data_IF_517157515717
#
_entry.id   IF_517157515717
#
_cell.length_a   1.000
_cell.length_b   1.000
_cell.length_c   1.000
_cell.angle_alpha   90.00
_cell.angle_beta   90.00
_cell.angle_gamma   90.00
#
_symmetry.space_group_name_H-M   'P 1'
#
loop_
_entity.id
_entity.type
_entity.pdbx_description
1 polymer ?
#
# COMPACT_ATOMS: atom_id res chain seq x y z
N UNK A 1 -2.19 -23.03 11.41
CA UNK A 1 -3.78 -21.73 11.72
C UNK A 1 -3.04 -20.58 11.18
N UNK A 2 -1.33 -20.19 11.84
CA UNK A 2 -0.83 -18.89 11.86
C UNK A 2 -1.08 -18.55 10.26
N UNK A 3 -1.17 -19.27 8.97
CA UNK A 3 -1.18 -18.88 7.40
C UNK A 3 -2.27 -18.07 7.85
N UNK A 4 -3.61 -19.08 7.89
CA UNK A 4 -5.24 -17.95 7.45
C UNK A 4 -5.05 -16.91 8.49
N UNK A 5 -4.45 -16.77 9.68
CA UNK A 5 -4.74 -15.43 10.25
C UNK A 5 -3.82 -14.48 9.59
N UNK A 6 -2.83 -15.07 9.11
CA UNK A 6 -1.87 -14.03 8.23
C UNK A 6 -2.63 -13.50 7.04
N UNK A 7 -3.24 -14.35 6.28
CA UNK A 7 -3.88 -14.27 5.11
C UNK A 7 -5.45 -13.04 5.33
N UNK A 8 -5.59 -12.94 6.98
CA UNK A 8 -6.97 -12.39 7.24
C UNK A 8 -6.48 -10.94 7.61
N UNK A 9 -5.11 -11.04 8.33
CA UNK A 9 -4.05 -9.44 8.52
C UNK A 9 -3.79 -8.78 7.21
N UNK A 10 -3.68 -9.84 5.99
CA UNK A 10 -3.33 -9.29 4.44
C UNK A 10 -4.77 -8.74 4.19
N UNK A 11 -5.90 -8.86 4.44
CA UNK A 11 -6.83 -8.75 3.91
C UNK A 11 -7.22 -7.34 4.36
N UNK A 12 -7.25 -7.59 5.56
CA UNK A 12 -7.87 -6.09 6.52
C UNK A 12 -6.58 -4.74 6.36
N UNK A 13 -5.35 -5.47 6.15
CA UNK A 13 -4.53 -4.55 6.00
C UNK A 13 -5.02 -3.70 4.24
N UNK A 14 -5.17 -4.91 3.59
CA UNK A 14 -5.28 -4.34 1.83
C UNK A 14 -6.31 -3.91 1.61
N UNK A 15 -7.62 -3.87 2.67
CA UNK A 15 -8.82 -3.23 2.56
C UNK A 15 -9.06 -1.53 3.12
N UNK A 16 -8.19 -1.52 4.39
CA UNK A 16 -8.33 -0.80 5.74
C UNK A 16 -7.19 0.76 4.77
N UNK A 17 -6.48 0.38 4.32
CA UNK A 17 -4.93 1.03 3.88
C UNK A 17 -5.75 2.28 2.65
N UNK A 18 -6.78 1.79 2.24
CA UNK A 18 -7.69 2.75 1.20
C UNK A 18 -8.72 3.01 1.57
N UNK A 19 -9.07 3.06 2.51
CA UNK A 19 -10.36 3.36 3.55
C UNK A 19 -9.75 4.70 4.28
N UNK A 20 -10.20 5.92 4.91
CA UNK A 20 -9.75 6.44 5.73
C UNK A 20 -10.02 6.31 6.91
N UNK A 21 -9.75 4.91 7.09
CA UNK A 21 -10.39 4.39 8.86
C UNK A 21 -8.96 4.08 10.03
N UNK A 22 -7.85 4.45 9.04
CA UNK A 22 -6.38 3.81 10.38
C UNK A 22 -6.19 2.86 9.38
N UNK A 23 -5.52 1.87 8.78
CA UNK A 23 -5.28 0.70 8.69
C UNK A 23 -4.31 -0.10 10.20
N UNK A 24 -3.81 0.95 10.91
CA UNK A 24 -3.06 0.64 12.12
C UNK A 24 -3.62 0.52 13.28
N UNK A 25 -5.02 0.95 13.34
CA UNK A 25 -5.70 0.92 14.43
C UNK A 25 -6.65 -0.66 14.26
N UNK A 26 -6.65 -0.87 12.87
CA UNK A 26 -7.41 -2.12 12.89
C UNK A 26 -6.63 -3.41 12.57
N UNK A 27 -4.91 -3.39 12.46
CA UNK A 27 -4.41 -4.66 12.81
C UNK A 27 -3.88 -4.40 14.62
N UNK A 28 -3.62 -3.48 14.90
CA UNK A 28 -3.95 -3.47 16.70
C UNK A 28 -5.30 -4.06 17.33
N UNK A 29 -6.28 -3.80 16.91
CA UNK A 29 -8.00 -4.69 17.20
C UNK A 29 -7.83 -5.59 16.87
N UNK A 30 -7.24 -6.09 15.30
CA UNK A 30 -7.53 -7.37 15.11
C UNK A 30 -6.43 -8.66 15.62
N UNK A 31 -5.66 -7.86 16.03
CA UNK A 31 -4.26 -8.88 16.75
C UNK A 31 -4.80 -8.98 18.10
N UNK A 32 -5.94 -8.67 19.10
CA UNK A 32 -6.53 -8.46 20.45
C UNK A 32 -7.23 -9.68 20.42
N UNK A 33 -7.85 -9.76 18.93
CA UNK A 33 -8.92 -11.16 18.86
C UNK A 33 -8.54 -12.38 18.41
N UNK A 34 -7.45 -12.21 17.46
CA UNK A 34 -6.58 -13.13 16.59
C UNK A 34 -5.20 -13.02 16.64
N UNK A 35 -4.72 -13.38 17.95
CA UNK A 35 -3.18 -13.11 17.85
C UNK A 35 -1.96 -14.10 17.05
N UNK A 36 -1.43 -13.51 16.61
CA UNK A 36 -0.06 -14.41 16.04
C UNK A 36 0.96 -14.46 17.39
N UNK A 37 1.14 -15.87 17.40
CA UNK A 37 2.00 -16.85 17.99
C UNK A 37 3.51 -16.64 17.09
N UNK A 38 3.87 -15.02 17.61
CA UNK A 38 5.19 -15.16 16.33
C UNK A 38 5.86 -13.56 17.80
N UNK A 39 7.27 -13.46 17.44
CA UNK A 39 7.67 -12.43 18.01
C UNK A 39 7.49 -11.25 17.59
N UNK A 40 7.50 -9.90 17.88
CA UNK A 40 7.32 -8.83 18.42
C UNK A 40 8.34 -8.33 17.12
N UNK A 41 9.00 -8.84 17.00
CA UNK A 41 10.62 -8.17 15.80
C UNK A 41 9.46 -8.95 14.48
N UNK A 42 9.48 -10.10 14.40
CA UNK A 42 8.54 -10.78 13.07
C UNK A 42 7.46 -10.34 12.43
N UNK A 43 6.50 -9.77 13.99
CA UNK A 43 5.20 -8.83 13.93
C UNK A 43 5.20 -7.82 12.97
N UNK A 44 6.04 -6.65 13.86
CA UNK A 44 6.79 -5.61 13.32
C UNK A 44 7.52 -5.57 11.65
N UNK A 45 7.92 -6.96 11.31
CA UNK A 45 8.73 -6.64 9.75
C UNK A 45 7.54 -7.25 8.84
N UNK A 46 6.39 -7.83 9.73
CA UNK A 46 5.46 -8.76 9.11
C UNK A 46 4.16 -7.50 8.76
N UNK A 47 4.06 -6.60 9.60
CA UNK A 47 3.28 -5.24 9.46
C UNK A 47 3.43 -4.12 8.35
N UNK A 48 4.93 -4.29 8.67
CA UNK A 48 5.36 -3.59 7.11
C UNK A 48 5.05 -4.21 5.63
N UNK A 49 5.89 -5.33 5.94
CA UNK A 49 5.68 -6.41 4.69
C UNK A 49 4.37 -6.30 4.20
N UNK A 50 3.05 -6.32 4.97
CA UNK A 50 1.67 -6.55 4.25
C UNK A 50 1.26 -5.44 3.81
N UNK A 51 1.68 -4.13 4.01
CA UNK A 51 1.63 -2.47 3.67
C UNK A 51 2.50 -2.62 2.05
N UNK A 52 3.77 -3.03 2.73
CA UNK A 52 4.29 -3.04 0.75
C UNK A 52 3.03 -3.39 -0.27
N UNK A 53 3.03 -4.48 0.46
CA UNK A 53 1.68 -5.61 -0.55
C UNK A 53 0.52 -4.80 -0.72
N UNK A 54 -0.06 -3.82 -0.37
CA UNK A 54 -0.94 -2.72 -0.26
C UNK A 54 -0.48 -1.82 -1.45
N UNK A 55 0.97 -1.13 -1.30
CA UNK A 55 1.75 -0.16 -2.15
C UNK A 55 1.67 -0.74 -3.46
N UNK A 56 2.04 -2.11 -3.55
CA UNK A 56 2.41 -2.55 -4.83
C UNK A 56 1.59 -2.83 -5.88
N UNK A 57 -0.20 -3.38 -4.82
CA UNK A 57 -1.18 -3.52 -5.63
C UNK A 57 -1.30 -2.60 -6.79
N UNK A 58 -1.58 -0.94 -6.08
CA UNK A 58 -2.47 0.30 -6.73
C UNK A 58 -0.90 0.61 -7.63
N UNK A 59 0.63 0.15 -7.32
CA UNK A 59 1.62 0.28 -8.63
C UNK A 59 1.13 -0.40 -9.77
N UNK A 60 0.70 -1.95 -9.85
CA UNK A 60 0.44 -2.62 -10.14
C UNK A 60 -0.85 -2.19 -11.08
N UNK A 61 -2.13 -2.03 -10.57
CA UNK A 61 -3.41 -1.13 -11.06
C UNK A 61 -3.29 0.00 -12.11
N UNK A 62 -2.31 1.13 -11.17
CA UNK A 62 -1.53 2.07 -11.94
C UNK A 62 -0.48 2.18 -12.66
N UNK A 63 -0.45 1.24 -13.03
CA UNK A 63 1.04 0.33 -13.61
C UNK A 63 1.16 1.39 -15.15
N UNK A 64 0.18 1.22 -16.08
CA UNK A 64 0.24 2.07 -17.46
C UNK A 64 -0.07 3.19 -16.83
N UNK A 65 -0.82 3.86 -15.97
CA UNK A 65 -1.54 5.40 -16.00
C UNK A 65 0.05 6.03 -15.14
N UNK A 66 0.91 5.20 -14.34
CA UNK A 66 2.14 6.12 -13.97
C UNK A 66 3.16 6.15 -14.48
N UNK A 67 3.61 5.15 -15.34
CA UNK A 67 4.96 4.94 -16.54
C UNK A 67 4.54 5.64 -17.82
N UNK A 68 5.48 6.61 -17.57
CA UNK A 68 5.75 7.77 -18.81
C UNK A 68 5.84 7.13 -19.68
N UNK A 69 7.06 6.03 -19.86
CA UNK A 69 7.32 5.16 -21.18
C UNK A 69 6.47 4.41 -21.69
N UNK A 70 5.69 4.28 -21.15
CA UNK A 70 4.69 3.30 -22.04
C UNK A 70 4.41 3.57 -23.10
N UNK A 71 4.73 2.05 -24.28
CA UNK A 71 4.26 2.59 -25.79
C UNK A 71 3.10 3.08 -26.42
N UNK A 72 2.32 3.08 -25.77
CA UNK A 72 0.44 2.97 -25.81
C UNK A 72 0.44 4.49 -25.54
N UNK A 73 1.12 5.17 -24.95
CA UNK A 73 1.33 6.56 -24.82
C UNK A 73 1.15 7.70 -25.44
N UNK A 74 0.44 8.18 -26.29
CA UNK A 74 0.05 9.33 -26.99
C UNK A 74 1.08 10.54 -26.32
N UNK A 75 1.53 11.65 -27.12
CA UNK A 75 2.77 12.24 -26.64
C UNK A 75 1.93 13.16 -25.87
N UNK A 76 0.71 13.96 -25.90
CA UNK A 76 -0.26 14.09 -24.94
C UNK A 76 -0.42 13.65 -23.24
N UNK A 77 -0.41 12.17 -23.57
CA UNK A 77 -0.71 11.11 -21.93
C UNK A 77 0.63 11.53 -21.52
N UNK A 78 1.62 11.42 -22.30
CA UNK A 78 3.05 11.60 -21.71
C UNK A 78 3.07 12.74 -20.62
N UNK A 79 2.99 13.78 -21.26
CA UNK A 79 3.11 15.11 -20.76
C UNK A 79 2.08 15.26 -19.77
N UNK A 80 0.86 14.77 -19.34
CA UNK A 80 -0.03 14.16 -18.56
C UNK A 80 0.53 13.72 -17.68
N UNK A 81 1.58 12.64 -17.88
CA UNK A 81 1.95 12.18 -16.60
C UNK A 81 3.44 12.65 -15.68
N UNK A 82 4.19 13.60 -16.55
CA UNK A 82 5.03 14.24 -16.27
C UNK A 82 4.60 15.19 -14.96
N UNK A 83 3.15 15.46 -15.47
CA UNK A 83 2.30 16.79 -14.83
C UNK A 83 2.17 16.08 -13.51
N UNK A 84 1.72 14.31 -13.75
CA UNK A 84 1.33 14.01 -12.30
C UNK A 84 2.49 13.85 -11.21
N UNK A 85 3.66 13.45 -12.02
CA UNK A 85 5.05 12.97 -10.95
C UNK A 85 5.41 14.78 -10.46
N UNK A 86 5.25 15.91 -11.32
CA UNK A 86 5.07 17.12 -10.29
C UNK A 86 4.64 17.32 -9.89
N UNK A 87 3.65 16.91 -9.77
CA UNK A 87 2.13 17.27 -8.75
C UNK A 87 2.66 16.54 -6.92
N UNK A 88 2.95 14.86 -7.24
CA UNK A 88 2.77 14.32 -6.55
C UNK A 88 4.42 14.68 -5.62
N UNK A 89 5.07 15.05 -6.38
CA UNK A 89 6.88 15.76 -5.66
C UNK A 89 6.34 17.01 -4.56
N UNK A 90 5.41 17.78 -5.79
CA UNK A 90 5.32 18.84 -4.89
C UNK A 90 4.47 19.38 -3.58
N UNK A 91 3.45 17.77 -3.27
CA UNK A 91 2.86 17.12 -2.34
C UNK A 91 3.35 16.96 -1.40
N UNK A 92 4.42 16.25 -1.83
CA UNK A 92 5.34 15.37 -0.17
C UNK A 92 6.17 16.37 -0.24
N UNK A 93 6.80 17.30 -0.68
CA UNK A 93 7.67 18.32 0.48
C UNK A 93 6.70 19.05 1.57
N UNK A 94 5.91 19.36 1.50
CA UNK A 94 4.75 19.90 3.23
C UNK A 94 4.96 18.29 4.41
N UNK A 95 5.09 17.45 3.83
CA UNK A 95 5.13 16.07 4.24
C UNK A 95 6.45 15.82 5.07
N UNK A 96 7.78 16.31 4.49
CA UNK A 96 9.04 15.89 5.07
C UNK A 96 9.64 17.06 6.14
#
# INVERSE_FOLDING_TARGET
>A
MELLKAVLFGIVEGVTEWLPISSTGHLILLNEFITLDVSDAFRSMFDVVIQLGAILAVIVLFFHKLNPFSPAKSAGEKKQTWQLWFKVIAAIIPSG
#
